data_IF_764157133405
#
_entry.id   IF_764157133405
#
_cell.length_a   1.000
_cell.length_b   1.000
_cell.length_c   1.000
_cell.angle_alpha   90.00
_cell.angle_beta   90.00
_cell.angle_gamma   90.00
#
_symmetry.space_group_name_H-M   'P 1'
#
loop_
_entity.id
_entity.type
_entity.pdbx_description
1 polymer ?
#
# COMPACT_ATOMS: atom_id res chain seq x y z
N UNK A 1 38.13 -26.01 11.77
CA UNK A 1 36.23 -25.88 11.54
C UNK A 1 36.58 -24.58 11.75
N UNK A 2 36.86 -24.00 10.72
CA UNK A 2 36.92 -22.85 10.63
C UNK A 2 34.87 -21.68 10.22
N UNK A 3 35.08 -20.95 11.30
CA UNK A 3 33.88 -20.39 11.40
C UNK A 3 33.71 -18.94 10.63
N UNK A 4 33.54 -19.10 9.32
CA UNK A 4 33.27 -18.32 8.45
C UNK A 4 32.29 -16.95 8.98
N UNK A 5 32.69 -15.58 9.31
CA UNK A 5 31.97 -14.32 9.43
C UNK A 5 31.10 -13.90 8.40
N UNK A 6 29.89 -14.05 9.10
CA UNK A 6 29.14 -13.61 8.35
C UNK A 6 29.21 -12.09 8.82
N UNK A 7 29.75 -11.33 7.44
CA UNK A 7 29.61 -9.66 7.99
C UNK A 7 27.99 -9.19 7.43
N UNK A 8 27.88 -8.83 8.80
CA UNK A 8 25.83 -8.00 8.26
C UNK A 8 26.47 -6.79 7.44
N UNK A 9 26.34 -6.68 6.46
CA UNK A 9 26.28 -5.45 5.92
C UNK A 9 25.33 -4.29 5.62
N UNK A 10 25.13 -3.46 6.96
CA UNK A 10 24.61 -2.35 7.69
C UNK A 10 24.03 -1.29 6.89
N UNK A 11 23.93 -1.56 5.54
CA UNK A 11 23.90 -0.11 5.23
C UNK A 11 22.80 0.11 5.42
N UNK A 12 23.28 1.85 6.27
CA UNK A 12 21.76 2.28 6.59
C UNK A 12 21.03 3.18 5.35
N UNK A 13 19.77 2.83 5.23
CA UNK A 13 19.13 2.91 4.12
C UNK A 13 18.50 4.46 4.88
N UNK A 14 19.12 5.64 4.88
CA UNK A 14 18.26 7.06 4.30
C UNK A 14 17.28 7.05 3.94
N UNK A 15 15.84 6.71 3.99
CA UNK A 15 14.72 7.49 4.00
C UNK A 15 14.67 8.54 3.41
N UNK A 16 14.85 8.92 1.93
CA UNK A 16 13.86 10.50 2.12
C UNK A 16 12.92 11.01 2.62
N UNK A 17 13.12 12.77 3.51
CA UNK A 17 12.01 13.25 4.16
C UNK A 17 10.94 13.62 2.97
N UNK A 18 11.05 14.04 1.68
CA UNK A 18 10.21 13.86 0.59
C UNK A 18 10.58 12.62 -0.73
N UNK A 19 9.21 12.80 -1.01
CA UNK A 19 8.73 11.72 -2.81
C UNK A 19 8.52 12.69 -3.20
N UNK A 20 8.96 12.33 -4.71
CA UNK A 20 8.41 13.09 -5.80
C UNK A 20 7.38 14.62 -5.19
N UNK A 21 8.06 15.37 -4.51
CA UNK A 21 7.91 16.29 -3.85
C UNK A 21 6.68 16.70 -2.97
N UNK A 22 6.62 15.21 -2.18
CA UNK A 22 5.44 15.03 -0.97
C UNK A 22 6.38 14.86 0.45
N UNK A 23 6.17 15.51 1.54
CA UNK A 23 6.41 14.57 2.59
C UNK A 23 6.02 13.51 2.55
N UNK A 24 7.17 12.86 3.31
CA UNK A 24 6.49 11.22 3.74
C UNK A 24 6.20 11.15 5.12
N UNK A 25 6.03 12.40 6.10
CA UNK A 25 5.66 12.41 7.18
C UNK A 25 3.74 12.93 6.85
N UNK A 26 3.57 13.60 6.09
CA UNK A 26 2.26 13.70 5.67
C UNK A 26 1.00 12.64 5.67
N UNK A 27 0.43 12.52 6.57
CA UNK A 27 -0.20 11.85 6.89
C UNK A 27 -1.58 11.82 5.85
N UNK A 28 -1.22 11.83 4.80
CA UNK A 28 -2.68 12.50 3.51
C UNK A 28 -2.06 11.42 2.64
N UNK A 29 -1.82 10.43 3.36
CA UNK A 29 -1.75 8.74 2.72
C UNK A 29 -3.07 9.04 1.22
N UNK A 30 -2.23 8.94 -0.14
CA UNK A 30 -3.33 9.04 -1.06
C UNK A 30 -4.44 7.45 -1.56
N UNK A 31 -4.11 7.09 -0.61
CA UNK A 31 -4.93 5.86 -0.24
C UNK A 31 -5.62 5.81 -0.17
N UNK A 32 -6.30 6.94 1.33
CA UNK A 32 -7.52 7.39 1.55
C UNK A 32 -8.42 7.52 0.92
N UNK A 33 -8.09 8.37 0.18
CA UNK A 33 -9.14 9.30 -1.15
C UNK A 33 -9.25 7.93 -2.20
N UNK A 34 -8.17 7.07 -2.29
CA UNK A 34 -8.12 5.96 -3.49
C UNK A 34 -9.15 4.70 -3.27
N UNK A 35 -9.34 5.01 -1.52
CA UNK A 35 -10.05 3.73 -1.34
C UNK A 35 -11.55 4.03 -1.15
N UNK A 36 -11.53 5.75 -0.39
CA UNK A 36 -12.91 5.92 -0.44
C UNK A 36 -13.30 6.24 -1.99
N UNK A 37 -13.29 6.35 -2.99
CA UNK A 37 -13.00 6.17 -4.72
C UNK A 37 -13.36 4.75 -5.01
N UNK A 38 -12.74 3.62 -4.69
CA UNK A 38 -12.94 2.54 -4.98
C UNK A 38 -14.26 1.96 -4.47
N UNK A 39 -14.46 2.56 -2.84
CA UNK A 39 -15.45 2.21 -2.21
C UNK A 39 -16.89 2.95 -2.77
N UNK A 40 -17.08 4.02 -3.01
CA UNK A 40 -17.89 4.72 -3.90
C UNK A 40 -18.20 3.82 -5.45
N UNK A 41 -17.40 3.59 -6.00
CA UNK A 41 -17.39 2.94 -7.35
C UNK A 41 -18.11 2.05 -6.93
N UNK A 42 -18.24 1.00 -6.11
CA UNK A 42 -18.57 -0.32 -5.31
C UNK A 42 -20.06 -0.42 -5.51
N UNK A 43 -20.32 0.60 -4.57
CA UNK A 43 -21.89 1.10 -3.96
C UNK A 43 -22.22 1.27 -5.78
N UNK A 44 -21.70 2.16 -6.63
CA UNK A 44 -22.49 2.60 -7.83
C UNK A 44 -22.78 1.17 -8.35
N UNK A 45 -21.81 0.70 -8.67
CA UNK A 45 -21.51 -1.11 -9.45
C UNK A 45 -22.58 -1.80 -8.54
N UNK A 46 -23.21 -1.99 -7.19
CA UNK A 46 -23.58 -2.19 -6.45
C UNK A 46 -23.01 -3.98 -6.19
N UNK A 47 -21.57 -3.73 -5.97
CA UNK A 47 -20.77 -4.75 -5.45
C UNK A 47 -20.35 -5.44 -6.68
N UNK A 48 -20.51 -5.12 -7.92
CA UNK A 48 -19.85 -5.77 -9.04
C UNK A 48 -18.24 -5.20 -9.12
N UNK A 49 -17.39 -6.33 -8.71
CA UNK A 49 -15.73 -5.99 -8.43
C UNK A 49 -15.33 -6.40 -10.43
N UNK A 50 -15.84 -6.89 -11.05
CA UNK A 50 -15.48 -7.04 -12.90
C UNK A 50 -15.81 -5.60 -12.82
N UNK A 51 -16.46 -4.86 -12.43
CA UNK A 51 -16.31 -3.41 -13.20
C UNK A 51 -15.26 -2.47 -13.01
N UNK A 52 -15.11 -2.72 -11.81
CA UNK A 52 -13.56 -1.86 -10.74
C UNK A 52 -12.38 -1.79 -12.25
N UNK A 53 -12.15 -0.91 -11.97
CA UNK A 53 -10.48 -0.35 -12.70
C UNK A 53 -9.18 -1.40 -11.96
N UNK A 54 -8.33 -1.37 -12.51
CA UNK A 54 -7.24 -2.19 -12.32
C UNK A 54 -6.86 -1.62 -10.87
N UNK A 55 -6.34 -0.54 -10.61
CA UNK A 55 -5.99 0.62 -9.58
C UNK A 55 -6.91 0.12 -8.22
N UNK A 56 -8.59 0.02 -8.42
CA UNK A 56 -9.60 0.22 -7.76
C UNK A 56 -9.46 -1.31 -7.10
N UNK A 57 -9.23 -2.33 -7.93
CA UNK A 57 -9.19 -3.51 -7.65
C UNK A 57 -7.85 -3.89 -7.10
N UNK A 58 -7.27 -3.53 -6.75
CA UNK A 58 -5.57 -3.69 -6.16
C UNK A 58 -5.95 -3.00 -4.89
N UNK A 59 -6.38 -1.92 -4.69
CA UNK A 59 -7.29 -1.10 -3.25
C UNK A 59 -8.25 -2.23 -2.27
N UNK A 60 -9.21 -2.56 -3.14
CA UNK A 60 -9.85 -3.31 -2.86
C UNK A 60 -9.47 -5.11 -2.47
N UNK A 61 -8.42 -5.70 -3.27
CA UNK A 61 -7.83 -6.83 -2.68
C UNK A 61 -7.02 -6.64 -1.30
N UNK A 62 -6.06 -5.20 -1.05
CA UNK A 62 -5.66 -4.77 -0.35
C UNK A 62 -6.52 -4.64 1.24
N UNK A 63 -7.63 -4.05 0.74
CA UNK A 63 -8.51 -3.76 2.05
C UNK A 63 -9.21 -5.34 2.40
N UNK A 64 -9.43 -6.38 1.50
CA UNK A 64 -9.94 -7.49 1.64
C UNK A 64 -9.05 -8.32 2.78
N UNK A 65 -7.78 -8.32 2.61
CA UNK A 65 -6.92 -9.48 3.05
C UNK A 65 -6.51 -8.70 4.63
N UNK A 66 -6.62 -6.87 4.31
CA UNK A 66 -6.86 -6.73 6.07
C UNK A 66 -7.80 -7.27 6.72
N UNK A 67 -9.09 -7.26 6.42
CA UNK A 67 -10.37 -7.84 6.87
C UNK A 67 -10.39 -8.87 7.70
N UNK A 68 -9.40 -9.93 7.06
CA UNK A 68 -9.20 -11.98 7.20
C UNK A 68 -8.11 -11.87 8.12
N UNK A 69 -7.07 -10.58 7.91
CA UNK A 69 -6.67 -11.16 9.14
C UNK A 69 -6.19 -10.55 10.14
N UNK A 70 -7.04 -11.49 10.64
CA UNK A 70 -7.87 -11.77 12.53
C UNK A 70 -6.82 -13.25 12.99
#
# INVERSE_FOLDING_TARGET
MNNTLFSKNTKSFSLPDNLRGRSLHSKVIPTLCNLENMLNKLVEVNGDFSKLKQWEKRSYKAHKYRRYSV
#
